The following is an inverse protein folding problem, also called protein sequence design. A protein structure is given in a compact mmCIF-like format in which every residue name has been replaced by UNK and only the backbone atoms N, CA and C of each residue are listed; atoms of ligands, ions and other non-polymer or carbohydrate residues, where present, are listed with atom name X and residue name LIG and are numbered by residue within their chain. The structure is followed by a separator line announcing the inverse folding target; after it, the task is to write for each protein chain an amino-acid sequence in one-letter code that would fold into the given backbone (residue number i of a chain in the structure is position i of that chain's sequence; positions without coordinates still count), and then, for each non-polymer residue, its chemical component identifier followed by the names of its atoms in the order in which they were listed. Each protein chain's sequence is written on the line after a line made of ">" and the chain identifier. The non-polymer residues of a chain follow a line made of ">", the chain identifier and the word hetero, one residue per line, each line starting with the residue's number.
data_IF_797297975336
#
_entry.id   IF_797297975336
#
_cell.length_a   1.000
_cell.length_b   1.000
_cell.length_c   1.000
_cell.angle_alpha   90.00
_cell.angle_beta   90.00
_cell.angle_gamma   90.00
#
_symmetry.space_group_name_H-M   'P 1'
#
loop_
_entity.id
_entity.type
_entity.pdbx_description
1 polymer ?
#
# COMPACT_ATOMS: atom_id res chain seq x y z
N UNK A 1 -4.87 17.91 -29.22
CA UNK A 1 -3.72 17.03 -28.90
C UNK A 1 -4.47 16.67 -27.36
N UNK A 2 -4.93 15.47 -26.96
CA UNK A 2 -5.60 14.93 -25.44
C UNK A 2 -4.41 14.61 -24.99
N UNK A 3 -3.70 15.40 -23.73
CA UNK A 3 -2.57 14.57 -23.27
C UNK A 3 -3.01 13.67 -22.18
N UNK A 4 -2.93 12.06 -22.94
CA UNK A 4 -3.01 10.88 -21.79
C UNK A 4 -2.71 10.98 -20.49
N UNK A 5 -3.14 11.01 -19.38
CA UNK A 5 -2.42 10.53 -17.75
C UNK A 5 -1.29 9.87 -18.21
N UNK A 6 -0.12 10.21 -17.77
CA UNK A 6 0.77 9.62 -17.50
C UNK A 6 0.66 8.46 -16.49
N UNK A 7 -0.22 7.10 -16.70
CA UNK A 7 -0.67 6.05 -15.50
C UNK A 7 0.71 6.24 -14.78
N UNK A 8 0.57 6.72 -13.84
CA UNK A 8 1.32 6.30 -12.73
C UNK A 8 1.46 5.11 -12.20
N UNK A 9 2.93 4.84 -12.48
CA UNK A 9 3.36 2.82 -12.35
C UNK A 9 2.80 2.41 -11.08
N UNK A 10 2.51 1.08 -11.07
CA UNK A 10 2.64 0.52 -9.80
C UNK A 10 4.18 -0.15 -9.50
N UNK A 11 4.29 -0.07 -8.23
CA UNK A 11 5.48 -0.76 -7.68
C UNK A 11 4.81 -1.11 -6.21
N UNK A 12 5.81 -1.87 -5.91
CA UNK A 12 5.74 -2.73 -3.97
C UNK A 12 5.51 -1.49 -2.99
N UNK A 13 5.78 -0.30 -2.84
CA UNK A 13 5.73 0.90 -2.25
C UNK A 13 4.40 1.05 -2.24
N UNK A 14 3.68 1.04 -3.59
CA UNK A 14 2.24 2.13 -4.20
C UNK A 14 1.35 0.58 -3.61
N UNK A 15 1.64 0.06 -3.56
CA UNK A 15 1.12 -1.44 -2.96
C UNK A 15 0.76 -1.27 -1.72
N UNK A 16 1.96 -0.84 -0.82
CA UNK A 16 1.80 -1.47 0.88
C UNK A 16 0.82 0.40 1.05
N UNK A 17 1.63 1.49 0.49
CA UNK A 17 1.12 2.50 0.83
C UNK A 17 -0.60 2.69 0.67
N UNK A 18 -1.29 1.98 -0.21
CA UNK A 18 -2.50 1.77 -0.45
C UNK A 18 -3.08 1.02 0.31
N UNK A 19 -2.56 -0.27 0.66
CA UNK A 19 -3.27 -0.84 1.66
C UNK A 19 -2.91 -1.00 3.28
N UNK A 20 -2.31 0.11 3.51
CA UNK A 20 -2.08 0.90 4.44
C UNK A 20 -3.16 2.12 4.99
N UNK A 21 -3.82 3.09 3.57
CA UNK A 21 -4.71 3.46 3.82
C UNK A 21 -5.92 2.82 4.25
N UNK A 22 -6.23 2.17 3.31
CA UNK A 22 -7.27 1.48 3.47
C UNK A 22 -7.36 0.73 4.81
N UNK A 23 -6.22 -0.09 5.98
CA UNK A 23 -6.67 -0.16 6.98
C UNK A 23 -6.52 1.14 7.77
N UNK A 24 -6.37 2.49 7.52
CA UNK A 24 -6.35 3.44 8.20
C UNK A 24 -7.61 3.78 8.55
N UNK A 25 -8.37 3.35 7.07
CA UNK A 25 -9.59 3.94 7.12
C UNK A 25 -11.03 3.11 7.54
N UNK A 26 -10.55 1.82 7.04
CA UNK A 26 -11.84 1.03 7.44
C UNK A 26 -11.19 -0.68 8.50
N UNK A 27 -10.13 -0.31 9.15
CA UNK A 27 -9.45 -1.48 9.81
C UNK A 27 -8.66 -2.14 9.32
N UNK A 28 -7.96 -3.04 9.93
CA UNK A 28 -7.35 -3.98 9.49
C UNK A 28 -7.62 -5.12 8.63
N UNK A 29 -8.80 -5.88 9.12
CA UNK A 29 -9.47 -7.05 8.55
C UNK A 29 -10.00 -6.79 7.21
N UNK A 30 -10.39 -5.11 6.75
CA UNK A 30 -10.45 -4.51 5.72
C UNK A 30 -9.66 -5.05 4.46
N UNK A 31 -8.41 -4.90 4.65
CA UNK A 31 -7.36 -5.19 4.02
C UNK A 31 -7.53 -6.81 3.11
N UNK A 32 -7.95 -6.48 1.93
CA UNK A 32 -7.98 -7.87 0.69
C UNK A 32 -7.33 -7.10 -0.67
N UNK A 33 -7.02 -8.44 -1.13
CA UNK A 33 -6.58 -8.39 -2.41
C UNK A 33 -7.34 -7.48 -3.11
N UNK A 34 -8.45 -7.79 -3.44
CA UNK A 34 -9.67 -7.43 -4.27
C UNK A 34 -9.57 -5.96 -3.73
N UNK A 35 -9.99 -5.36 -3.05
CA UNK A 35 -10.22 -4.02 -2.28
C UNK A 35 -8.63 -3.06 -3.07
N UNK A 36 -7.38 -3.69 -2.49
CA UNK A 36 -6.24 -3.11 -2.97
C UNK A 36 -6.17 -2.86 -4.51
N UNK A 37 -6.53 -4.21 -5.19
CA UNK A 37 -6.07 -4.30 -6.81
C UNK A 37 -7.48 -3.03 -7.25
N UNK A 38 -8.67 -2.96 -6.22
CA UNK A 38 -9.87 -1.74 -7.53
C UNK A 38 -9.30 -0.57 -6.90
N UNK A 39 -8.96 -0.18 -5.60
CA UNK A 39 -8.39 1.24 -5.41
C UNK A 39 -6.98 1.45 -6.67
N UNK A 40 -5.93 0.34 -6.55
CA UNK A 40 -5.00 0.91 -7.21
C UNK A 40 -5.84 0.61 -9.24
N UNK A 41 -6.47 0.44 -9.26
CA UNK A 41 -6.95 0.59 -10.62
C UNK A 41 -6.12 -0.93 -11.37
N UNK A 42 -6.02 -1.91 -11.00
CA UNK A 42 -5.55 -2.98 -11.76
C UNK A 42 -6.23 -4.14 -11.45
N UNK A 43 -6.42 -5.31 -12.25
CA UNK A 43 -6.48 -7.12 -12.11
C UNK A 43 -5.79 -7.50 -10.65
N UNK A 44 -6.99 -7.98 -9.55
CA UNK A 44 -6.13 -8.95 -8.85
C UNK A 44 -4.64 -9.71 -9.65
N UNK A 45 -4.67 -10.38 -10.58
CA UNK A 45 -3.32 -11.20 -10.84
C UNK A 45 -2.62 -10.43 -11.38
N UNK A 46 -2.25 -9.09 -11.27
CA UNK A 46 -1.70 -8.38 -11.79
C UNK A 46 -0.65 -7.42 -10.43
N UNK A 47 -1.83 -7.74 -9.23
CA UNK A 47 -1.39 -7.73 -7.58
C UNK A 47 -0.08 -8.55 -7.43
N UNK A 48 -0.06 -9.96 -8.05
CA UNK A 48 0.57 -10.64 -7.45
C UNK A 48 2.49 -10.57 -8.22
N UNK A 49 2.03 -9.61 -8.85
CA UNK A 49 3.21 -9.40 -9.32
C UNK A 49 4.22 -8.77 -8.44
N UNK A 50 3.88 -8.03 -7.70
CA UNK A 50 4.29 -7.42 -6.36
C UNK A 50 4.44 -8.15 -5.32
N UNK A 51 3.20 -8.95 -4.89
CA UNK A 51 3.14 -9.33 -3.60
C UNK A 51 2.81 -10.81 -3.32
N UNK A 52 3.16 -11.71 -2.24
CA UNK A 52 3.22 -13.07 -2.27
C UNK A 52 1.45 -13.66 -1.52
N UNK A 53 0.42 -12.54 -2.21
CA UNK A 53 -0.43 -13.00 -1.70
C UNK A 53 -0.91 -11.98 -0.46
N UNK A 54 -1.98 -11.74 0.56
CA UNK A 54 -2.30 -11.34 1.52
C UNK A 54 -1.80 -11.18 3.12
N UNK A 55 -0.80 -12.47 3.13
CA UNK A 55 -0.10 -12.36 4.03
C UNK A 55 1.19 -11.74 3.70
N UNK A 56 1.39 -12.02 2.68
CA UNK A 56 2.85 -11.20 2.00
C UNK A 56 2.75 -9.89 2.13
N UNK A 57 1.56 -8.98 1.44
CA UNK A 57 1.07 -7.83 1.74
C UNK A 57 1.14 -7.38 3.27
N UNK A 58 0.30 -8.04 4.15
CA UNK A 58 0.04 -8.01 5.52
C UNK A 58 1.81 -7.77 6.10
N UNK A 59 2.89 -8.21 5.71
CA UNK A 59 4.59 -8.43 6.50
C UNK A 59 4.68 -6.81 6.10
N UNK A 60 4.71 -6.78 4.86
CA UNK A 60 5.28 -5.53 4.01
C UNK A 60 4.58 -4.45 4.49
N UNK A 61 3.28 -4.29 5.03
CA UNK A 61 2.30 -3.19 5.78
C UNK A 61 3.26 -3.15 7.01
N UNK A 62 3.48 -4.14 7.99
CA UNK A 62 3.99 -4.01 8.86
C UNK A 62 5.68 -3.81 9.13
N UNK A 63 6.08 -4.07 8.47
CA UNK A 63 7.78 -3.76 8.03
C UNK A 63 7.73 -2.23 7.60
N UNK A 64 6.40 -1.75 6.73
CA UNK A 64 6.80 -0.10 6.87
C UNK A 64 6.36 1.03 7.26
N UNK A 65 5.38 0.38 7.88
CA UNK A 65 4.65 0.92 9.65
C UNK A 65 5.80 0.87 10.77
N UNK A 66 6.68 -0.16 10.78
CA UNK A 66 7.77 0.01 11.65
C UNK A 66 9.01 0.70 11.30
N UNK A 67 9.43 1.09 10.20
CA UNK A 67 10.13 1.54 9.32
C UNK A 67 9.50 3.35 10.03
N UNK A 68 8.44 4.03 9.01
CA UNK A 68 7.76 5.03 9.96
C UNK A 68 7.94 5.34 11.35
N UNK A 69 8.06 4.58 12.35
CA UNK A 69 7.68 4.98 13.92
C UNK A 69 9.35 5.17 14.03
N UNK A 70 10.38 4.18 13.25
CA UNK A 70 11.49 3.97 13.57
C UNK A 70 12.67 5.83 13.08
N UNK A 71 11.68 6.36 11.74
CA UNK A 71 12.27 7.20 11.59
C UNK A 71 11.32 8.66 11.54
N UNK A 72 10.00 8.53 12.74
CA UNK A 72 9.81 9.54 14.11
C UNK A 72 11.25 10.04 14.34
N UNK A 73 11.80 10.86 14.57
CA UNK A 73 12.35 11.52 15.64
C UNK A 73 11.59 12.17 16.91
N UNK A 74 12.13 11.92 17.61
CA UNK A 74 11.20 12.02 18.84
C UNK A 74 11.26 13.11 18.91
N UNK A 75 10.44 14.04 19.44
CA UNK A 75 10.04 15.35 19.40
C UNK A 75 10.72 16.00 20.09
N UNK A 76 11.61 16.53 19.56
CA UNK A 76 13.20 17.43 20.81
C UNK A 76 11.59 18.07 21.63
N UNK A 77 11.69 17.78 23.13
CA UNK A 77 10.78 18.56 23.88
C UNK A 77 11.07 20.19 23.80
N UNK A 78 10.87 21.28 23.66
CA UNK A 78 10.41 22.58 23.71
C UNK A 78 10.57 23.17 25.21
#
# INVERSE_FOLDING_TARGET
>A
MLSVPRTKSIDLDRVIQTAAALADEHGYDAVTLARVAEQLGIRIPSLYNYISGLDGLRREMALWALRQLGDLKPDEDD
#
